data_IF_575367336681
#
_entry.id   IF_575367336681
#
_cell.length_a   1.000
_cell.length_b   1.000
_cell.length_c   1.000
_cell.angle_alpha   90.00
_cell.angle_beta   90.00
_cell.angle_gamma   90.00
#
_symmetry.space_group_name_H-M   'P 1'
#
loop_
_entity.id
_entity.type
_entity.pdbx_description
1 polymer ?
#
# COMPACT_ATOMS: atom_id res chain seq x y z
N UNK A 1 12.13 -4.31 22.97
CA UNK A 1 12.64 -2.82 22.73
C UNK A 1 13.71 -3.29 22.45
N UNK A 2 14.06 -3.54 21.31
CA UNK A 2 15.55 -3.51 21.33
C UNK A 2 16.25 -2.25 21.13
N UNK A 3 17.45 -1.79 22.37
CA UNK A 3 18.06 -1.43 21.85
C UNK A 3 19.48 -1.07 21.18
N UNK A 4 19.35 -1.63 20.17
CA UNK A 4 21.08 -1.59 19.33
C UNK A 4 21.28 0.01 19.38
N UNK A 5 22.41 0.45 20.45
CA UNK A 5 23.02 1.87 20.18
C UNK A 5 23.42 2.01 18.82
N UNK A 6 22.65 2.40 17.63
CA UNK A 6 23.07 2.56 16.23
C UNK A 6 24.00 3.72 16.43
N UNK A 7 25.36 3.50 16.85
CA UNK A 7 26.02 4.24 16.74
C UNK A 7 26.60 4.46 15.27
N UNK A 8 27.00 5.61 14.18
CA UNK A 8 27.15 5.60 13.22
C UNK A 8 28.10 4.87 12.44
N UNK A 9 28.53 3.09 12.65
CA UNK A 9 29.22 2.80 12.21
C UNK A 9 29.22 2.58 10.84
N UNK A 10 30.04 2.95 9.87
CA UNK A 10 30.48 2.40 8.37
C UNK A 10 30.21 0.63 8.52
N UNK A 11 29.40 0.65 7.62
CA UNK A 11 29.04 -0.69 7.74
C UNK A 11 30.30 -0.98 6.77
N UNK A 12 31.37 -1.27 7.26
CA UNK A 12 32.66 -2.30 6.15
C UNK A 12 32.67 -3.45 6.02
N UNK A 13 31.38 -4.04 7.21
CA UNK A 13 31.38 -5.18 6.71
C UNK A 13 29.77 -5.55 5.80
N UNK A 14 30.54 -6.06 4.68
CA UNK A 14 28.98 -6.13 3.45
C UNK A 14 28.27 -7.70 3.95
N UNK A 15 28.79 -8.62 4.93
CA UNK A 15 27.92 -9.79 5.41
C UNK A 15 26.70 -9.61 6.50
N UNK A 16 27.06 -8.06 6.96
CA UNK A 16 26.55 -7.39 7.68
C UNK A 16 25.30 -7.02 7.28
N UNK A 17 25.89 -5.69 6.23
CA UNK A 17 25.02 -5.04 5.58
C UNK A 17 23.75 -5.81 4.59
N UNK A 18 24.67 -7.51 3.88
CA UNK A 18 23.26 -8.11 3.67
C UNK A 18 22.05 -9.08 4.46
N UNK A 19 22.81 -9.28 5.43
CA UNK A 19 21.77 -9.49 6.73
C UNK A 19 20.88 -8.71 7.12
N UNK A 20 21.08 -7.60 7.55
CA UNK A 20 20.04 -6.45 7.33
C UNK A 20 18.71 -6.22 6.57
N UNK A 21 19.53 -6.10 5.39
CA UNK A 21 18.46 -5.83 4.38
C UNK A 21 17.79 -7.50 3.84
N UNK A 22 17.74 -8.68 4.37
CA UNK A 22 17.38 -9.40 4.43
C UNK A 22 16.19 -9.79 5.30
N UNK A 23 16.74 -9.08 6.59
CA UNK A 23 15.71 -9.37 7.60
C UNK A 23 14.54 -7.89 7.36
N UNK A 24 14.85 -6.93 7.12
CA UNK A 24 14.43 -5.89 6.27
C UNK A 24 12.96 -6.64 5.41
N UNK A 25 13.61 -7.09 4.52
CA UNK A 25 12.56 -7.79 3.89
C UNK A 25 11.44 -8.81 4.74
N UNK A 26 12.07 -9.22 5.12
CA UNK A 26 11.11 -10.20 6.23
C UNK A 26 10.36 -9.81 7.08
N UNK A 27 10.89 -8.47 7.84
CA UNK A 27 9.91 -8.01 8.56
C UNK A 27 8.74 -7.51 7.99
N UNK A 28 9.13 -6.74 6.84
CA UNK A 28 7.75 -6.39 5.85
C UNK A 28 7.34 -6.92 4.90
N UNK A 29 7.26 -8.04 4.47
CA UNK A 29 6.57 -9.52 3.96
C UNK A 29 5.66 -9.56 5.13
N UNK A 30 6.28 -10.01 6.55
CA UNK A 30 5.06 -10.50 7.34
C UNK A 30 4.17 -9.09 7.86
N UNK A 31 4.57 -7.92 7.64
CA UNK A 31 3.62 -6.95 7.57
C UNK A 31 2.62 -6.68 6.33
N UNK A 32 3.02 -6.73 5.20
CA UNK A 32 2.50 -6.87 4.15
C UNK A 32 0.96 -7.86 4.16
N UNK A 33 1.32 -8.95 4.82
CA UNK A 33 0.63 -10.37 4.86
C UNK A 33 -0.53 -10.00 6.02
N UNK A 34 0.01 -9.71 7.15
CA UNK A 34 -1.26 -9.26 7.87
C UNK A 34 -1.86 -7.47 7.47
N UNK A 35 -1.58 -6.97 6.55
CA UNK A 35 -1.93 -5.96 6.43
C UNK A 35 -3.29 -6.39 4.66
N UNK A 36 -2.96 -7.16 4.46
CA UNK A 36 -3.06 -7.82 3.26
C UNK A 36 -4.58 -8.40 3.89
N UNK A 37 -4.18 -9.67 4.51
CA UNK A 37 -5.17 -9.97 5.68
C UNK A 37 -6.66 -9.06 5.90
N UNK A 38 -5.78 -7.95 6.46
CA UNK A 38 -7.27 -6.94 6.53
C UNK A 38 -8.08 -6.80 6.00
N UNK A 39 -7.41 -6.07 4.45
CA UNK A 39 -7.66 -6.05 3.10
C UNK A 39 -8.75 -6.95 3.40
N UNK A 40 -8.58 -7.85 3.13
CA UNK A 40 -9.85 -8.97 2.66
C UNK A 40 -10.77 -9.04 3.12
N UNK A 41 -10.44 -9.24 5.08
CA UNK A 41 -11.54 -8.60 5.54
C UNK A 41 -12.75 -7.64 5.86
N UNK A 42 -11.80 -6.43 5.39
CA UNK A 42 -12.27 -5.46 4.97
C UNK A 42 -13.32 -5.30 3.62
N UNK A 43 -13.23 -6.29 2.87
CA UNK A 43 -13.88 -6.46 1.38
C UNK A 43 -14.99 -7.26 1.67
N UNK A 44 -15.00 -8.52 2.40
CA UNK A 44 -16.08 -9.21 2.86
C UNK A 44 -16.77 -8.43 3.39
N UNK A 45 -16.30 -7.24 4.12
CA UNK A 45 -17.49 -6.79 5.09
C UNK A 45 -18.28 -5.86 4.67
N UNK A 46 -17.60 -5.30 3.24
CA UNK A 46 -18.10 -4.46 2.01
C UNK A 46 -19.55 -5.24 1.43
N UNK A 47 -19.04 -6.64 0.79
CA UNK A 47 -20.24 -7.24 0.23
C UNK A 47 -21.35 -7.46 1.21
N UNK A 48 -21.37 -7.90 2.59
CA UNK A 48 -22.04 -8.09 3.00
C UNK A 48 -22.98 -6.79 3.50
N UNK A 49 -22.49 -5.97 3.81
CA UNK A 49 -23.37 -4.34 4.25
C UNK A 49 -23.59 -3.97 3.24
N UNK A 50 -23.15 -3.77 1.74
CA UNK A 50 -23.62 -3.86 0.69
C UNK A 50 -25.10 -4.64 0.01
N UNK A 51 -25.51 -5.93 0.64
CA UNK A 51 -26.03 -6.84 0.10
C UNK A 51 -27.32 -5.97 1.15
N UNK A 52 -27.34 -5.59 2.22
CA UNK A 52 -28.36 -4.87 3.10
C UNK A 52 -28.67 -3.09 2.96
N UNK A 53 -27.64 -2.99 1.69
CA UNK A 53 -28.12 -1.39 1.48
C UNK A 53 -29.26 -0.79 0.85
N UNK A 54 -30.12 -1.36 0.86
CA UNK A 54 -31.04 -0.95 0.11
C UNK A 54 -31.89 -0.91 1.73
N UNK A 55 -31.72 -1.52 2.33
CA UNK A 55 -32.67 -1.45 3.84
C UNK A 55 -32.67 -0.07 4.60
N UNK A 56 -31.70 0.84 4.36
CA UNK A 56 -31.63 2.25 4.54
C UNK A 56 -31.39 2.32 6.12
N UNK A 57 -30.55 1.45 6.42
CA UNK A 57 -30.23 1.47 7.84
C UNK A 57 -29.21 2.71 8.26
N UNK A 58 -29.29 3.47 8.59
CA UNK A 58 -28.15 4.86 8.95
C UNK A 58 -26.96 4.29 9.61
N UNK A 59 -26.92 3.09 10.44
CA UNK A 59 -25.79 2.68 10.66
C UNK A 59 -25.01 1.52 9.78
N UNK A 60 -25.98 0.54 8.84
CA UNK A 60 -25.61 -0.20 8.18
C UNK A 60 -24.23 0.57 7.00
N UNK A 61 -24.86 1.65 6.45
CA UNK A 61 -24.68 2.90 5.91
C UNK A 61 -23.18 3.17 6.20
N UNK A 62 -23.06 3.48 7.67
CA UNK A 62 -21.85 3.95 8.29
C UNK A 62 -20.65 2.91 8.37
N UNK A 63 -21.46 1.29 8.29
CA UNK A 63 -20.40 0.49 8.64
C UNK A 63 -19.73 0.06 7.10
N UNK A 64 -20.36 0.21 6.05
CA UNK A 64 -20.17 0.21 4.81
C UNK A 64 -18.83 1.69 4.27
N UNK A 65 -19.49 2.86 4.88
CA UNK A 65 -18.13 3.56 4.71
C UNK A 65 -17.16 3.93 5.27
N UNK A 66 -17.33 2.81 6.36
CA UNK A 66 -16.07 2.92 7.07
C UNK A 66 -15.12 1.52 6.30
N UNK A 67 -15.77 0.42 6.31
CA UNK A 67 -14.32 -0.43 5.37
C UNK A 67 -14.54 -0.19 4.27
N UNK A 68 -14.97 0.66 3.52
CA UNK A 68 -14.48 1.76 2.07
C UNK A 68 -13.13 2.52 2.31
N UNK A 69 -13.49 3.47 3.42
CA UNK A 69 -12.40 4.15 3.73
C UNK A 69 -11.20 3.48 4.36
N UNK A 70 -11.81 2.09 5.12
CA UNK A 70 -9.90 1.30 5.65
C UNK A 70 -9.69 0.64 4.63
N UNK A 71 -10.29 -0.02 3.56
CA UNK A 71 -9.51 -0.64 2.17
C UNK A 71 -8.68 0.18 1.19
N UNK A 72 -9.14 1.31 0.86
CA UNK A 72 -8.11 2.54 0.56
C UNK A 72 -7.27 3.08 0.95
N UNK A 73 -7.03 2.85 2.60
CA UNK A 73 -5.93 2.96 3.36
C UNK A 73 -4.95 1.84 3.55
N UNK A 74 -5.75 0.88 3.71
CA UNK A 74 -4.54 -0.32 3.22
C UNK A 74 -3.97 -0.60 1.99
N UNK A 75 -4.85 -0.22 1.33
CA UNK A 75 -4.22 -0.68 -0.04
C UNK A 75 -2.79 0.69 0.03
N UNK A 76 -3.00 1.90 0.16
CA UNK A 76 -1.74 2.84 0.40
C UNK A 76 -0.84 2.38 1.30
N UNK A 77 -1.31 1.34 2.71
CA UNK A 77 0.27 1.05 2.96
C UNK A 77 0.18 0.24 2.83
N UNK A 78 -0.11 -0.99 2.21
CA UNK A 78 0.57 -2.28 1.39
C UNK A 78 1.18 -1.55 0.01
N UNK A 79 1.02 -0.28 -0.73
CA UNK A 79 1.98 0.55 -1.59
C UNK A 79 3.32 0.53 -1.10
N UNK A 80 3.25 1.40 0.35
CA UNK A 80 4.13 1.69 1.10
C UNK A 80 5.34 0.67 1.35
N UNK A 81 4.77 -0.85 2.00
CA UNK A 81 5.28 -1.97 1.95
C UNK A 81 6.32 -2.36 1.22
N UNK A 82 5.20 -2.52 0.18
CA UNK A 82 5.85 -2.75 -1.25
C UNK A 82 7.14 -1.60 -2.03
N UNK A 83 6.81 -0.85 -1.67
CA UNK A 83 7.63 0.30 -2.37
C UNK A 83 9.27 0.02 -1.50
N UNK A 84 9.33 -0.16 -0.20
CA UNK A 84 10.14 -0.47 0.84
C UNK A 84 10.96 -1.84 0.72
N UNK A 85 10.15 -2.90 0.31
CA UNK A 85 10.62 -3.77 -0.11
C UNK A 85 11.29 -4.09 -1.51
N UNK A 86 11.17 -3.37 -2.39
CA UNK A 86 11.54 -3.14 -3.63
C UNK A 86 12.85 -2.71 -3.20
N UNK A 87 13.05 -1.44 -2.77
CA UNK A 87 14.01 -0.90 -2.73
C UNK A 87 15.09 -1.68 -1.44
N UNK A 88 14.90 -2.07 -0.52
CA UNK A 88 16.06 -2.97 0.12
C UNK A 88 16.09 -4.79 -0.69
N UNK A 89 15.69 -5.19 -1.49
CA UNK A 89 15.49 -6.66 -2.54
C UNK A 89 16.47 -5.72 -3.57
N UNK A 90 16.07 -4.42 -4.25
CA UNK A 90 17.04 -3.88 -5.22
C UNK A 90 18.29 -3.31 -4.42
N UNK A 91 18.47 -3.13 -3.15
CA UNK A 91 20.25 -2.98 -2.66
C UNK A 91 21.05 -4.11 -2.51
N UNK A 92 20.67 -5.06 -2.10
CA UNK A 92 20.73 -6.75 -2.01
C UNK A 92 21.29 -6.91 -3.77
N UNK A 93 20.57 -6.61 -4.38
CA UNK A 93 20.90 -7.01 -5.98
C UNK A 93 22.15 -6.28 -6.64
N UNK A 94 22.09 -4.61 -6.37
CA UNK A 94 22.75 -4.14 -7.32
C UNK A 94 24.36 -3.73 -6.57
N UNK A 95 24.69 -4.34 -5.46
CA UNK A 95 25.41 -4.11 -4.20
C UNK A 95 26.49 -3.31 -4.47
N UNK A 96 25.64 -2.06 -4.30
CA UNK A 96 25.80 -0.91 -4.73
C UNK A 96 25.48 0.27 -2.98
N UNK A 97 26.27 0.21 -2.22
CA UNK A 97 25.72 1.03 -0.47
C UNK A 97 26.32 2.11 -0.65
N UNK A 98 25.21 2.78 -1.16
CA UNK A 98 25.32 4.21 -0.84
C UNK A 98 25.21 4.61 0.92
N UNK A 99 25.95 4.42 1.66
CA UNK A 99 25.76 4.47 3.17
C UNK A 99 24.93 5.43 3.78
N UNK A 100 24.77 6.78 3.27
CA UNK A 100 23.99 7.84 3.60
C UNK A 100 22.39 7.62 3.51
N UNK A 101 22.13 7.24 2.06
CA UNK A 101 20.72 6.44 2.04
C UNK A 101 20.72 5.33 2.50
N UNK A 102 21.40 4.21 2.55
CA UNK A 102 21.35 3.49 3.65
C UNK A 102 20.84 3.70 5.04
N UNK A 103 22.14 4.52 5.82
CA UNK A 103 21.63 4.75 6.99
C UNK A 103 20.38 5.32 7.34
N UNK A 104 19.63 5.86 6.25
CA UNK A 104 18.36 6.63 6.38
C UNK A 104 17.30 5.61 6.48
N UNK A 105 17.22 4.77 6.05
CA UNK A 105 16.29 3.42 5.66
C UNK A 105 16.36 2.53 6.67
N UNK A 106 17.22 2.55 7.75
CA UNK A 106 17.13 1.60 8.59
C UNK A 106 17.48 2.25 9.99
N UNK A 107 18.12 3.69 10.40
CA UNK A 107 18.34 4.42 11.67
C UNK A 107 17.06 4.99 11.63
N UNK A 108 16.19 5.33 11.15
CA UNK A 108 14.69 6.38 11.03
C UNK A 108 15.65 7.62 10.72
N UNK A 109 14.02 8.14 10.81
CA UNK A 109 14.36 9.84 10.25
C UNK A 109 15.53 10.74 10.79
N UNK A 110 16.26 11.67 9.81
CA UNK A 110 16.63 12.44 10.01
C UNK A 110 16.13 13.80 9.58
N UNK A 111 17.12 14.87 9.54
CA UNK A 111 16.67 16.12 9.81
C UNK A 111 16.80 16.56 8.43
N UNK A 112 16.75 15.70 7.00
CA UNK A 112 16.97 15.60 6.08
C UNK A 112 15.67 14.44 5.57
N UNK A 113 15.46 13.84 6.52
CA UNK A 113 14.34 12.95 5.80
C UNK A 113 13.11 13.15 5.40
N UNK A 114 12.66 12.77 4.13
CA UNK A 114 11.27 12.74 3.71
C UNK A 114 10.53 12.08 4.37
N UNK A 115 10.48 11.37 5.17
CA UNK A 115 10.05 10.44 5.52
C UNK A 115 10.38 8.96 4.82
N UNK A 116 10.21 7.50 5.52
CA UNK A 116 11.26 6.49 5.30
C UNK A 116 10.95 5.87 4.01
N UNK A 117 9.16 5.68 3.62
CA UNK A 117 8.81 5.90 2.57
C UNK A 117 9.41 6.15 1.00
N UNK A 118 9.43 7.34 1.23
CA UNK A 118 9.88 8.72 0.20
C UNK A 118 11.19 8.67 -0.22
N UNK A 119 12.04 8.58 0.94
CA UNK A 119 13.36 8.23 0.48
C UNK A 119 13.98 6.80 0.12
N UNK A 120 13.10 5.77 0.69
CA UNK A 120 12.90 4.38 -0.51
C UNK A 120 12.30 4.79 -1.68
N UNK A 121 11.59 5.35 -2.06
CA UNK A 121 11.00 5.44 -3.60
C UNK A 121 12.40 6.43 -4.22
N UNK A 122 12.85 7.41 -3.73
CA UNK A 122 13.88 8.16 -4.23
C UNK A 122 14.94 7.13 -4.18
N UNK A 123 15.62 6.14 -3.61
CA UNK A 123 16.57 5.24 -3.88
C UNK A 123 16.28 4.69 -5.01
N UNK A 124 14.85 3.50 -5.22
CA UNK A 124 14.59 3.12 -6.18
C UNK A 124 14.87 3.83 -7.70
N UNK A 125 13.88 4.58 -7.51
CA UNK A 125 13.71 5.63 -8.94
C UNK A 125 15.77 5.76 -9.41
N UNK A 126 16.23 6.46 -8.32
CA UNK A 126 17.62 6.32 -9.17
C UNK A 126 18.06 5.34 -9.21
N UNK A 127 18.28 4.34 -8.93
CA UNK A 127 19.01 3.06 -9.03
C UNK A 127 18.48 1.85 -9.43
N UNK A 128 16.94 1.87 -9.95
CA UNK A 128 16.46 0.65 -10.75
C UNK A 128 16.58 0.58 -12.02
N UNK A 129 17.67 1.46 -12.50
CA UNK A 129 18.14 1.49 -13.70
C UNK A 129 19.45 0.84 -13.80
N UNK A 130 20.22 0.70 -13.23
CA UNK A 130 21.71 0.14 -12.69
C UNK A 130 21.41 -1.63 -12.34
N UNK A 131 20.78 -1.91 -12.27
CA UNK A 131 20.21 -3.49 -11.84
C UNK A 131 20.14 -3.96 -13.49
N UNK A 132 20.95 -5.41 -13.44
CA UNK A 132 20.55 -5.93 -14.54
C UNK A 132 19.31 -6.58 -14.70
N UNK A 133 18.77 -6.59 -13.82
CA UNK A 133 17.42 -7.45 -13.78
C UNK A 133 16.06 -6.00 -13.79
N UNK A 134 16.53 -4.45 -13.98
CA UNK A 134 15.52 -3.97 -14.06
C UNK A 134 14.17 -4.46 -14.97
N UNK A 135 14.00 -5.37 -15.80
CA UNK A 135 12.89 -5.41 -16.44
C UNK A 135 11.88 -6.39 -15.46
N UNK A 136 12.10 -6.57 -14.21
CA UNK A 136 11.46 -7.95 -13.17
C UNK A 136 10.89 -6.84 -12.34
N UNK A 137 11.43 -5.63 -12.20
CA UNK A 137 10.79 -5.11 -10.82
C UNK A 137 9.42 -4.29 -10.89
N UNK A 138 8.22 -4.37 -10.65
CA UNK A 138 7.10 -3.93 -10.02
C UNK A 138 7.04 -2.58 -10.92
N UNK A 139 6.39 -1.94 -11.29
CA UNK A 139 6.22 -0.12 -11.34
C UNK A 139 5.63 0.38 -9.69
N UNK A 140 6.09 1.72 -9.49
CA UNK A 140 5.87 1.96 -8.65
C UNK A 140 4.34 2.74 -8.55
N UNK A 141 3.83 3.10 -7.55
CA UNK A 141 2.76 3.14 -7.64
C UNK A 141 2.47 4.46 -7.95
N UNK A 142 1.45 4.96 -8.54
CA UNK A 142 1.40 6.01 -9.45
C UNK A 142 -0.45 5.83 -10.08
N UNK A 143 -0.32 7.79 -9.89
CA UNK A 143 -1.99 8.40 -10.40
C UNK A 143 -2.33 7.56 -11.31
N UNK A 144 -1.84 6.62 -12.36
CA UNK A 144 -2.25 5.88 -13.76
C UNK A 144 -2.41 4.54 -13.15
N UNK A 145 -1.83 3.87 -11.77
CA UNK A 145 -1.80 2.14 -11.98
C UNK A 145 -2.38 2.46 -10.24
N UNK A 146 -2.83 3.57 -9.63
CA UNK A 146 -4.08 3.75 -8.69
C UNK A 146 -5.06 4.23 -8.90
N UNK A 147 -6.18 3.21 -8.95
CA UNK A 147 -7.16 4.00 -9.29
C UNK A 147 -8.60 4.41 -7.82
N UNK A 148 -8.13 4.09 -6.82
CA UNK A 148 -8.45 4.60 -5.27
C UNK A 148 -7.62 5.90 -4.85
N UNK A 149 -6.83 6.66 -5.86
CA UNK A 149 -5.68 7.37 -5.11
C UNK A 149 -6.68 8.66 -5.04
N UNK A 150 -7.50 9.28 -6.00
CA UNK A 150 -8.31 10.51 -5.51
C UNK A 150 -8.94 9.97 -4.20
N UNK A 151 -10.22 9.45 -4.03
CA UNK A 151 -10.99 8.83 -3.07
C UNK A 151 -9.87 8.96 -1.78
N UNK A 152 -8.65 8.77 -1.52
CA UNK A 152 -7.62 8.61 -0.61
C UNK A 152 -7.17 9.88 -0.29
N UNK A 153 -7.40 10.96 -1.33
CA UNK A 153 -7.09 12.19 -0.91
C UNK A 153 -8.25 13.15 -0.71
N UNK A 154 -9.27 12.59 -0.98
CA UNK A 154 -10.92 12.83 -0.15
C UNK A 154 -11.38 12.88 1.49
N UNK A 155 -10.84 11.33 1.32
CA UNK A 155 -11.20 11.02 2.56
C UNK A 155 -9.86 11.71 3.83
N UNK A 156 -8.48 12.20 3.00
CA UNK A 156 -7.48 12.24 3.83
C UNK A 156 -7.78 13.78 4.50
N UNK A 157 -8.19 14.51 3.29
CA UNK A 157 -8.02 16.44 3.39
C UNK A 157 -9.81 16.57 3.77
N UNK A 158 -10.30 15.81 3.36
CA UNK A 158 -12.40 16.42 3.59
C UNK A 158 -13.16 15.79 4.02
N UNK A 159 -12.32 14.57 4.69
CA UNK A 159 -13.43 13.83 5.77
C UNK A 159 -14.35 13.08 4.93
N UNK A 160 -14.23 12.92 3.94
CA UNK A 160 -15.51 12.85 2.74
C UNK A 160 -16.05 11.54 3.21
N UNK A 161 -17.24 11.14 3.10
CA UNK A 161 -18.39 10.46 3.37
C UNK A 161 -18.62 10.09 2.14
N UNK A 162 -18.92 8.65 1.85
CA UNK A 162 -19.65 7.95 0.46
C UNK A 162 -20.62 8.42 0.18
N UNK A 163 -21.59 8.22 1.43
CA UNK A 163 -22.68 7.90 1.49
C UNK A 163 -23.14 9.48 1.36
N UNK A 164 -24.68 10.36 0.93
CA UNK A 164 -24.84 11.30 0.91
C UNK A 164 -26.37 11.24 0.95
N UNK A 165 -27.22 12.28 2.41
CA UNK A 165 -28.58 11.73 2.51
C UNK A 165 -29.03 13.01 2.27
N UNK A 166 -28.75 13.92 1.63
CA UNK A 166 -29.88 15.52 1.63
C UNK A 166 -29.89 15.60 0.22
N UNK A 167 -28.65 16.09 -0.29
CA UNK A 167 -28.04 16.68 -2.10
C UNK A 167 -26.64 15.91 -2.46
N UNK A 168 -26.84 16.06 -4.01
CA UNK A 168 -25.83 15.62 -4.61
C UNK A 168 -25.05 16.55 -5.42
N UNK A 169 -24.37 16.70 -5.35
CA UNK A 169 -23.23 17.97 -6.49
C UNK A 169 -22.96 17.20 -7.31
N UNK A 170 -23.16 17.50 -8.70
CA UNK A 170 -22.73 17.12 -9.95
C UNK A 170 -22.16 18.67 -10.50
N UNK A 171 -20.82 18.72 -11.02
CA UNK A 171 -20.23 19.61 -11.58
C UNK A 171 -20.81 21.06 -10.99
N UNK A 172 -20.57 21.22 -9.82
CA UNK A 172 -21.20 22.33 -9.17
C UNK A 172 -22.40 23.15 -8.88
N UNK A 173 -23.61 21.49 -9.36
CA UNK A 173 -24.74 21.74 -8.90
C UNK A 173 -25.25 20.90 -8.38
N UNK A 174 -25.91 21.78 -7.21
CA UNK A 174 -26.89 21.34 -5.98
C UNK A 174 -28.02 20.77 -6.34
N UNK A 175 -27.70 19.00 -6.46
CA UNK A 175 -29.06 18.42 -6.60
C UNK A 175 -30.25 17.94 -5.70
N UNK A 176 -31.08 18.50 -5.11
CA UNK A 176 -31.92 17.38 -4.28
C UNK A 176 -33.42 16.58 -4.91
N UNK A 177 -33.29 15.31 -4.11
CA UNK A 177 -34.28 14.51 -4.68
C UNK A 177 -34.73 13.78 -3.86
N UNK A 178 -35.79 12.22 -4.14
CA UNK A 178 -36.57 11.92 -3.40
C UNK A 178 -34.99 11.19 -2.60
N UNK A 179 -35.47 10.53 -1.41
CA UNK A 179 -34.70 9.59 -0.77
C UNK A 179 -34.15 8.54 -1.48
N UNK A 180 -35.54 7.87 -2.01
CA UNK A 180 -35.23 6.64 -3.26
C UNK A 180 -33.72 6.88 -4.72
N UNK A 181 -34.02 8.33 -4.71
CA UNK A 181 -32.92 8.60 -6.01
C UNK A 181 -32.18 9.03 -5.43
N UNK A 182 -31.59 9.51 -3.91
CA UNK A 182 -30.52 9.39 -3.28
C UNK A 182 -30.10 8.00 -2.95
N UNK A 183 -30.58 6.88 -2.54
CA UNK A 183 -30.44 5.98 -2.45
C UNK A 183 -29.82 5.07 -3.67
N UNK A 184 -30.52 5.61 -5.03
CA UNK A 184 -29.74 4.70 -6.15
C UNK A 184 -28.67 5.50 -6.38
N UNK A 185 -28.62 7.14 -6.19
CA UNK A 185 -27.04 7.62 -6.75
C UNK A 185 -26.13 7.24 -5.69
N UNK A 186 -26.17 6.82 -4.50
CA UNK A 186 -25.46 6.19 -3.25
C UNK A 186 -24.82 4.85 -4.04
N UNK A 187 -25.66 4.27 -3.60
CA UNK A 187 -25.67 2.72 -4.69
C UNK A 187 -24.79 2.70 -6.06
N UNK A 188 -24.64 3.61 -6.56
CA UNK A 188 -23.81 3.55 -7.93
C UNK A 188 -23.05 3.87 -8.14
N UNK A 189 -22.45 4.59 -7.12
CA UNK A 189 -21.43 5.65 -6.66
C UNK A 189 -20.55 4.26 -5.37
N UNK A 190 -21.13 3.73 -5.01
CA UNK A 190 -20.53 2.77 -3.81
C UNK A 190 -20.39 1.61 -4.61
N UNK A 191 -20.80 0.77 -5.58
CA UNK A 191 -20.45 0.26 -6.94
C UNK A 191 -19.00 0.40 -7.40
N UNK A 192 -18.93 1.78 -7.77
CA UNK A 192 -17.88 2.39 -9.16
C UNK A 192 -16.51 2.45 -7.71
N UNK A 193 -16.75 2.67 -7.13
CA UNK A 193 -16.14 2.29 -5.83
C UNK A 193 -14.86 0.93 -5.21
N UNK A 194 -16.19 -0.04 -5.04
CA UNK A 194 -15.87 -1.09 -5.18
C UNK A 194 -14.99 -1.36 -5.94
N UNK A 195 -15.48 -1.66 -7.30
CA UNK A 195 -15.01 -1.61 -8.64
C UNK A 195 -13.32 -1.46 -8.81
N UNK A 196 -13.24 -0.07 -7.68
CA UNK A 196 -12.00 0.37 -8.14
C UNK A 196 -10.93 0.00 -6.96
N UNK A 197 -11.56 -0.83 -5.90
CA UNK A 197 -10.93 -1.28 -5.31
C UNK A 197 -10.00 -2.77 -5.75
N UNK A 198 -11.24 -3.50 -5.96
CA UNK A 198 -11.25 -4.82 -6.59
C UNK A 198 -9.55 -4.36 -7.78
N UNK A 199 -10.01 -3.51 -8.57
CA UNK A 199 -8.99 -3.26 -9.38
C UNK A 199 -7.58 -3.20 -8.19
N UNK A 200 -7.18 -1.99 -7.57
CA UNK A 200 -6.41 -1.69 -7.40
C UNK A 200 -5.57 -3.07 -6.51
N UNK A 201 -6.41 -3.71 -5.71
CA UNK A 201 -6.09 -5.03 -5.09
C UNK A 201 -5.29 -5.91 -6.14
N UNK A 202 -6.05 -6.22 -7.37
CA UNK A 202 -5.42 -6.95 -8.23
C UNK A 202 -4.26 -6.46 -8.93
N UNK A 203 -4.27 -5.35 -9.34
CA UNK A 203 -2.40 -4.94 -9.14
C UNK A 203 -1.36 -4.99 -8.18
N UNK A 204 -1.78 -4.94 -6.92
CA UNK A 204 -1.05 -5.20 -5.31
C UNK A 204 -0.93 -6.70 -5.46
N UNK A 205 -1.49 -7.36 -5.71
CA UNK A 205 -1.84 -9.02 -6.06
C UNK A 205 -0.70 -9.24 -6.86
N UNK A 206 -0.70 -8.57 -8.03
CA UNK A 206 0.11 -9.07 -9.60
C UNK A 206 2.06 -8.59 -9.03
N UNK A 207 1.84 -7.23 -8.55
CA UNK A 207 2.95 -6.95 -8.00
C UNK A 207 3.64 -7.22 -6.70
N UNK A 208 3.02 -7.82 -5.65
CA UNK A 208 3.58 -8.99 -4.57
C UNK A 208 3.80 -9.87 -5.22
N UNK A 209 3.40 -11.14 -6.31
CA UNK A 209 3.61 -12.03 -6.98
C UNK A 209 4.87 -11.90 -7.83
N UNK A 210 5.42 -10.41 -8.47
CA UNK A 210 6.71 -10.27 -9.35
C UNK A 210 7.82 -9.97 -8.01
N UNK A 211 7.38 -9.47 -6.74
CA UNK A 211 8.38 -9.26 -5.81
C UNK A 211 8.77 -10.50 -5.31
N UNK A 212 7.92 -11.42 -5.41
CA UNK A 212 8.35 -12.74 -4.15
C UNK A 212 9.62 -13.69 -5.63
N UNK A 213 9.09 -13.72 -6.96
CA UNK A 213 10.07 -14.21 -7.79
C UNK A 213 11.34 -13.87 -7.74
N UNK A 214 11.16 -12.40 -7.44
CA UNK A 214 12.86 -11.17 -6.99
C UNK A 214 13.51 -12.29 -5.80
N UNK A 215 12.44 -11.88 -5.13
CA UNK A 215 12.98 -12.50 -3.21
C UNK A 215 13.72 -13.67 -3.08
N UNK A 216 13.13 -14.48 -3.84
CA UNK A 216 13.24 -16.01 -4.09
C UNK A 216 14.46 -16.13 -5.07
N UNK A 217 14.73 -15.72 -6.09
CA UNK A 217 15.83 -15.72 -7.10
C UNK A 217 17.15 -15.08 -5.85
N UNK A 218 16.96 -14.15 -5.33
CA UNK A 218 18.27 -13.47 -4.32
C UNK A 218 18.70 -14.20 -3.04
N UNK A 219 17.87 -14.45 -2.27
CA UNK A 219 18.04 -14.81 -1.13
C UNK A 219 18.43 -16.30 -1.26
N UNK A 220 18.12 -17.01 -2.56
CA UNK A 220 18.59 -18.25 -2.50
C UNK A 220 18.15 -19.29 -1.52
N UNK A 221 16.44 -18.48 -1.61
CA UNK A 221 15.44 -20.14 -0.29
C UNK A 221 15.73 -21.30 -1.34
N UNK A 222 16.39 -21.85 -0.96
CA UNK A 222 16.11 -23.47 -1.03
C UNK A 222 14.89 -23.38 -0.29
N UNK A 223 13.66 -23.85 -0.94
CA UNK A 223 12.47 -24.80 -0.70
C UNK A 223 12.81 -25.75 0.86
N UNK A 224 11.82 -24.66 1.81
CA UNK A 224 11.96 -25.87 2.87
C UNK A 224 11.51 -27.50 2.60
N UNK A 225 11.88 -28.45 2.53
CA UNK A 225 11.48 -29.04 2.23
C UNK A 225 10.31 -29.77 2.92
N UNK A 226 9.20 -29.35 2.70
CA UNK A 226 7.90 -29.61 3.83
C UNK A 226 8.09 -30.63 5.17
N UNK A 227 8.20 -30.22 6.44
CA UNK A 227 8.52 -30.39 7.30
C UNK A 227 7.11 -30.98 7.82
#
# INVERSE_FOLDING_TARGET
MFNYDVNKTMYDDKSIFDNLAKQCIADLVVSYDRNRFFLNLAQEEIEESFKSFENNDLKENLILDYHITNSIRLITTLDDILIRVRCFTLMVDINDINIDKVGRLYNGEDEKSKGLTQDAREYFEQNNKKSSDKKYYPNLPDKNNRKTRDYRNKITHEGLSFYQTDHIEINGLIIGGTQEFMTSQNKRKIIEIIDLIKEDTGILDKEQQQLDNIIQKHLKLTKFPNG
#
